data_IF_364958003651
#
_entry.id   IF_364958003651
#
_cell.length_a   1.000
_cell.length_b   1.000
_cell.length_c   1.000
_cell.angle_alpha   90.00
_cell.angle_beta   90.00
_cell.angle_gamma   90.00
#
_symmetry.space_group_name_H-M   'P 1'
#
loop_
_entity.id
_entity.type
_entity.pdbx_description
1 polymer ?
#
# COMPACT_ATOMS: atom_id res chain seq x y z
N UNK A 1 23.01 -19.76 3.87
CA UNK A 1 22.26 -19.86 2.63
C UNK A 1 22.41 -18.01 1.98
N UNK A 2 23.04 -19.04 0.73
CA UNK A 2 23.23 -18.02 -0.41
C UNK A 2 22.19 -17.14 -1.03
N UNK A 3 21.73 -15.98 -0.77
CA UNK A 3 20.70 -15.24 -1.52
C UNK A 3 21.14 -15.01 -2.78
N UNK A 4 20.75 -15.83 -3.57
CA UNK A 4 20.38 -15.71 -5.49
C UNK A 4 20.50 -14.54 -5.85
N UNK A 5 21.25 -13.90 -6.53
CA UNK A 5 21.31 -12.60 -7.06
C UNK A 5 20.12 -12.78 -7.94
N UNK A 6 18.86 -11.90 -7.34
CA UNK A 6 17.70 -11.71 -7.82
C UNK A 6 18.15 -10.72 -9.69
N UNK A 7 17.28 -11.99 -10.88
CA UNK A 7 17.52 -11.45 -12.29
C UNK A 7 17.45 -10.32 -12.48
N UNK A 8 16.60 -9.63 -12.04
CA UNK A 8 16.58 -8.06 -12.23
C UNK A 8 15.73 -7.01 -11.50
N UNK A 9 15.91 -5.78 -11.66
CA UNK A 9 15.08 -4.92 -10.46
C UNK A 9 13.66 -5.12 -10.47
N UNK A 10 13.14 -5.28 -11.86
CA UNK A 10 11.81 -5.56 -11.99
C UNK A 10 11.13 -6.27 -10.94
N UNK A 11 11.80 -7.79 -10.75
CA UNK A 11 11.74 -9.13 -10.01
C UNK A 11 11.57 -9.03 -8.96
N UNK A 12 12.95 -8.31 -8.45
CA UNK A 12 12.59 -7.59 -7.09
C UNK A 12 11.49 -6.55 -6.67
N UNK A 13 11.51 -5.84 -7.42
CA UNK A 13 9.96 -4.99 -6.82
C UNK A 13 8.78 -5.70 -7.03
N UNK A 14 9.27 -6.99 -7.38
CA UNK A 14 7.17 -7.60 -7.90
C UNK A 14 7.36 -8.47 -6.56
N UNK A 15 8.45 -8.96 -5.92
CA UNK A 15 8.48 -9.68 -4.94
C UNK A 15 7.74 -8.83 -4.12
N UNK A 16 8.33 -7.48 -3.54
CA UNK A 16 7.89 -6.44 -2.29
C UNK A 16 6.10 -6.92 -2.99
N UNK A 17 5.86 -6.44 -4.38
CA UNK A 17 4.34 -6.04 -4.83
C UNK A 17 3.35 -7.46 -4.38
N UNK A 18 4.25 -8.57 -4.42
CA UNK A 18 3.45 -9.79 -4.72
C UNK A 18 3.05 -9.76 -2.93
N UNK A 19 3.94 -9.07 -1.56
CA UNK A 19 3.45 -9.34 -0.30
C UNK A 19 1.35 -8.56 -0.39
N UNK A 20 0.72 -9.45 -0.03
CA UNK A 20 -0.58 -8.96 0.01
C UNK A 20 -1.10 -7.86 0.99
N UNK A 21 -0.04 -7.37 1.40
CA UNK A 21 -0.27 -6.49 2.60
C UNK A 21 0.70 -5.11 2.28
N UNK A 22 1.63 -5.30 1.70
CA UNK A 22 3.07 -4.21 1.56
C UNK A 22 2.14 -2.82 0.36
N UNK A 23 1.39 -3.73 -0.87
CA UNK A 23 0.54 -2.53 -1.81
C UNK A 23 -0.80 -1.81 -0.79
N UNK A 24 -1.37 -2.34 0.19
CA UNK A 24 -2.29 -1.77 0.63
C UNK A 24 -1.61 -0.65 1.65
N UNK A 25 -0.50 -0.85 2.41
CA UNK A 25 0.00 -0.35 3.01
C UNK A 25 0.98 0.78 2.91
N UNK A 26 1.54 0.66 1.78
CA UNK A 26 2.21 1.81 0.54
C UNK A 26 0.71 2.70 0.27
N UNK A 27 -0.07 2.51 -0.38
CA UNK A 27 -1.51 2.81 -0.80
C UNK A 27 -1.43 4.47 0.49
N UNK A 28 -1.94 3.69 1.85
CA UNK A 28 -2.13 4.45 2.82
C UNK A 28 -1.49 4.92 3.71
N UNK A 29 -0.28 4.54 3.94
CA UNK A 29 1.25 5.46 4.02
C UNK A 29 1.65 6.88 3.57
N UNK A 30 1.21 6.75 1.84
CA UNK A 30 1.02 7.96 1.26
C UNK A 30 0.07 8.73 0.94
N UNK A 31 -1.05 8.49 1.49
CA UNK A 31 -2.30 9.29 1.25
C UNK A 31 -2.09 9.85 2.50
N UNK A 32 -1.82 9.37 3.89
CA UNK A 32 -1.65 10.56 4.41
C UNK A 32 -1.07 9.99 5.92
N UNK A 33 -0.40 10.74 6.82
CA UNK A 33 0.42 9.86 7.96
C UNK A 33 -0.72 8.93 8.75
N UNK A 34 -0.63 8.15 9.83
CA UNK A 34 -1.35 7.28 10.57
C UNK A 34 -0.30 6.72 11.72
N UNK A 35 -1.07 6.63 12.81
CA UNK A 35 -0.58 5.99 13.70
C UNK A 35 -0.50 4.48 13.51
N UNK A 36 -0.31 3.72 14.47
CA UNK A 36 -0.55 2.09 14.55
C UNK A 36 -1.93 1.93 14.41
N UNK A 37 -2.30 2.47 15.45
CA UNK A 37 -4.02 2.27 16.19
C UNK A 37 -4.87 2.44 14.71
N UNK A 38 -4.43 3.89 13.94
CA UNK A 38 -5.17 3.99 12.85
C UNK A 38 -5.61 2.57 11.94
N UNK A 39 -3.65 2.32 11.65
CA UNK A 39 -3.75 1.64 10.43
C UNK A 39 -4.04 0.22 11.03
N UNK A 40 -4.49 -0.33 12.44
CA UNK A 40 -5.26 -1.27 12.56
C UNK A 40 -6.67 -1.26 12.25
N UNK A 41 -7.42 0.03 12.82
CA UNK A 41 -8.54 0.33 12.32
C UNK A 41 -8.97 0.27 10.60
N UNK A 42 -8.18 0.92 9.74
CA UNK A 42 -8.12 0.57 8.41
C UNK A 42 -8.16 -0.49 8.20
N UNK A 43 -7.52 -1.43 8.57
CA UNK A 43 -7.21 -3.00 8.02
C UNK A 43 -7.23 -3.62 8.85
N UNK A 44 -8.87 -4.24 9.30
CA UNK A 44 -8.67 -5.02 10.44
C UNK A 44 -8.48 -6.37 10.25
N UNK A 45 -8.26 -6.78 8.99
CA UNK A 45 -7.61 -8.17 8.59
C UNK A 45 -6.01 -8.47 9.06
N UNK A 46 -5.56 -7.67 9.64
CA UNK A 46 -4.17 -7.53 10.06
C UNK A 46 -3.64 -7.35 10.72
N UNK A 47 -3.20 -8.31 11.94
CA UNK A 47 -3.10 -8.81 13.33
C UNK A 47 -1.92 -7.36 13.73
N UNK A 48 -1.52 -7.14 14.74
CA UNK A 48 -0.74 -6.18 15.08
C UNK A 48 0.53 -6.46 15.40
N UNK A 49 1.04 -8.09 15.38
CA UNK A 49 2.21 -8.37 15.24
C UNK A 49 2.56 -8.44 13.35
N UNK A 50 1.51 -9.00 12.87
CA UNK A 50 1.98 -8.51 11.60
C UNK A 50 2.22 -7.12 10.71
N UNK A 51 1.09 -6.30 11.21
CA UNK A 51 1.65 -5.06 11.30
C UNK A 51 3.04 -4.09 11.46
N UNK A 52 3.03 -4.81 12.81
CA UNK A 52 4.55 -4.46 13.24
C UNK A 52 5.35 -5.13 12.01
N UNK A 53 5.39 -6.28 11.65
CA UNK A 53 6.58 -7.01 11.06
C UNK A 53 6.64 -6.45 9.62
N UNK A 54 5.59 -5.75 9.10
CA UNK A 54 5.65 -5.24 7.44
C UNK A 54 6.01 -3.98 7.61
N UNK A 55 5.84 -3.21 8.44
CA UNK A 55 6.29 -1.44 8.97
C UNK A 55 8.06 -2.14 9.03
N UNK A 56 7.90 -2.75 9.83
CA UNK A 56 9.65 -3.01 10.13
C UNK A 56 10.13 -3.48 8.48
N UNK A 57 9.37 -4.10 7.67
CA UNK A 57 9.96 -4.57 6.37
C UNK A 57 9.81 -3.81 5.71
N UNK A 58 9.03 -2.56 5.29
CA UNK A 58 8.96 -1.30 4.85
C UNK A 58 9.87 -0.57 5.24
N UNK A 59 10.32 -0.31 6.43
CA UNK A 59 11.26 0.38 6.84
C UNK A 59 12.69 0.50 6.21
N UNK A 60 13.02 -1.22 6.53
CA UNK A 60 14.02 -1.73 6.17
C UNK A 60 14.26 -1.48 4.58
N UNK A 61 13.61 -1.75 3.67
CA UNK A 61 13.28 -1.43 2.57
C UNK A 61 13.60 0.10 2.31
N UNK A 62 13.70 1.10 3.19
CA UNK A 62 13.63 2.50 2.91
C UNK A 62 12.77 3.27 2.55
N UNK A 63 11.42 2.34 2.47
CA UNK A 63 10.20 3.03 1.91
C UNK A 63 9.13 3.44 2.85
N UNK A 64 8.96 3.16 4.12
CA UNK A 64 8.15 4.06 5.31
C UNK A 64 9.51 4.57 6.18
N UNK A 65 9.41 5.91 6.81
CA UNK A 65 9.90 6.63 7.85
C UNK A 65 9.82 5.54 8.96
N UNK A 66 10.98 5.77 9.91
CA UNK A 66 10.95 5.48 11.11
C UNK A 66 10.06 6.50 11.84
N UNK A 67 9.42 5.75 12.50
CA UNK A 67 8.26 6.90 13.53
C UNK A 67 9.26 7.88 14.19
N UNK A 68 8.96 9.10 13.68
CA UNK A 68 9.99 10.56 13.94
C UNK A 68 9.40 11.18 14.77
N UNK A 69 7.86 11.48 14.97
CA UNK A 69 6.89 12.46 15.05
C UNK A 69 6.51 12.20 17.03
N UNK A 70 5.82 12.95 17.89
CA UNK A 70 5.30 13.15 19.09
C UNK A 70 4.30 12.14 19.04
N UNK A 71 3.36 12.32 17.39
CA UNK A 71 1.94 11.58 17.77
C UNK A 71 2.23 10.26 16.95
N UNK A 72 3.76 9.89 16.98
CA UNK A 72 3.74 8.17 16.24
C UNK A 72 3.37 7.40 15.48
N UNK A 73 3.17 8.25 14.44
CA UNK A 73 2.89 8.44 13.06
C UNK A 73 3.86 7.53 11.96
N UNK A 74 3.15 6.81 11.55
CA UNK A 74 4.23 6.41 9.62
C UNK A 74 3.96 7.50 8.80
N UNK A 75 5.09 7.42 7.52
CA UNK A 75 4.98 7.75 6.65
C UNK A 75 5.74 7.19 5.30
N UNK A 76 5.52 7.64 4.48
CA UNK A 76 6.83 6.88 2.85
C UNK A 76 7.53 7.82 3.04
N UNK A 77 8.84 7.60 2.61
CA UNK A 77 10.35 8.22 2.28
C UNK A 77 9.93 8.95 1.21
N UNK A 78 10.57 9.53 0.40
CA UNK A 78 10.51 9.94 -1.34
C UNK A 78 10.10 8.95 -2.33
N UNK A 79 11.41 7.78 -1.44
CA UNK A 79 11.51 6.96 -2.53
C UNK A 79 9.98 5.83 -2.43
N UNK A 80 9.72 5.69 -1.18
CA UNK A 80 8.41 5.17 -1.22
C UNK A 80 6.98 5.59 -1.87
N UNK A 81 7.14 7.26 -1.73
CA UNK A 81 6.12 7.65 -2.53
C UNK A 81 6.41 7.67 -4.29
N UNK A 82 7.18 7.23 -4.72
CA UNK A 82 7.87 7.32 -6.13
C UNK A 82 7.17 5.63 -6.42
N UNK A 83 7.54 4.45 -5.29
CA UNK A 83 7.18 3.32 -5.65
C UNK A 83 5.57 3.37 -5.22
N UNK A 84 4.83 4.22 -4.64
CA UNK A 84 3.20 4.50 -4.48
C UNK A 84 2.80 4.94 -5.74
N UNK A 85 3.13 5.31 -6.01
CA UNK A 85 2.81 5.66 -7.71
C UNK A 85 2.83 5.17 -8.83
N UNK A 86 3.98 4.26 -8.68
CA UNK A 86 4.34 3.08 -9.89
C UNK A 86 3.12 2.23 -9.82
N UNK A 87 3.29 1.70 -8.56
CA UNK A 87 2.23 0.88 -8.06
C UNK A 87 0.45 0.94 -8.08
N UNK A 88 0.39 2.04 -8.00
CA UNK A 88 -0.99 2.35 -8.06
C UNK A 88 -0.93 2.84 -9.78
N UNK A 89 -0.43 2.55 -10.75
CA UNK A 89 -0.60 2.95 -12.15
C UNK A 89 -0.41 1.53 -12.95
N UNK A 90 -0.02 0.90 -11.66
CA UNK A 90 0.28 -0.35 -12.92
C UNK A 90 -1.09 -1.16 -12.18
N UNK A 91 -1.65 -1.06 -11.02
CA UNK A 91 -2.69 -1.51 -10.75
C UNK A 91 -4.26 -1.01 -11.08
N UNK A 92 -3.97 0.39 -11.49
CA UNK A 92 -5.50 0.70 -12.30
C UNK A 92 -5.61 0.83 -13.49
N UNK A 93 -4.21 0.05 -14.32
CA UNK A 93 -4.24 -0.07 -15.68
C UNK A 93 -4.10 -1.87 -15.44
N UNK A 94 -3.76 -2.83 -14.99
CA UNK A 94 -4.40 -3.96 -14.66
C UNK A 94 -5.65 -4.24 -14.28
N UNK A 95 -6.44 -3.29 -13.63
CA UNK A 95 -8.14 -3.42 -13.77
C UNK A 95 -8.78 -3.18 -14.42
N UNK A 96 -8.72 -2.31 -15.53
CA UNK A 96 -8.82 -1.15 -16.63
C UNK A 96 -8.64 -3.23 -18.00
N UNK A 97 -7.24 -3.63 -17.95
CA UNK A 97 -7.37 -4.51 -19.31
C UNK A 97 -8.22 -5.83 -18.12
N UNK A 98 -8.27 -6.19 -16.76
CA UNK A 98 -9.23 -7.09 -16.49
C UNK A 98 -10.88 -6.73 -17.17
N UNK A 99 -11.15 -5.38 -16.78
CA UNK A 99 -12.43 -5.06 -16.95
C UNK A 99 -13.31 -5.19 -18.74
N UNK A 100 -12.13 -4.68 -19.90
CA UNK A 100 -11.44 -4.52 -21.20
C UNK A 100 -12.28 -5.56 -21.37
N UNK A 101 -10.92 -6.88 -21.22
CA UNK A 101 -11.28 -8.10 -21.67
C UNK A 101 -12.65 -9.12 -20.78
N UNK A 102 -13.11 -8.46 -20.69
CA UNK A 102 -14.50 -9.37 -19.89
C UNK A 102 -15.65 -8.11 -20.23
N UNK A 103 -15.50 -7.25 -21.05
CA UNK A 103 -16.44 -6.50 -21.54
C UNK A 103 -17.54 -5.83 -20.67
N UNK A 104 -16.70 -5.06 -19.44
CA UNK A 104 -16.96 -4.32 -18.60
C UNK A 104 -16.68 -2.95 -18.75
N UNK A 105 -17.34 -2.13 -17.73
CA UNK A 105 -17.40 -0.88 -17.52
C UNK A 105 -15.98 -0.30 -16.81
N UNK A 106 -15.28 -0.19 -16.68
CA UNK A 106 -13.91 0.59 -15.75
C UNK A 106 -14.52 1.25 -15.10
N UNK A 107 -14.02 0.80 -13.38
CA UNK A 107 -15.10 1.89 -12.58
C UNK A 107 -13.43 2.99 -12.45
N UNK A 108 -13.94 4.37 -12.42
CA UNK A 108 -12.74 5.42 -11.79
C UNK A 108 -12.39 4.97 -10.63
N UNK A 109 -11.10 5.03 -10.13
CA UNK A 109 -10.81 5.28 -8.64
C UNK A 109 -10.44 6.59 -8.67
N UNK A 110 -10.82 7.09 -7.82
CA UNK A 110 -11.16 8.47 -7.21
C UNK A 110 -10.23 8.66 -5.36
N UNK A 111 -9.41 8.78 -5.01
CA UNK A 111 -8.77 9.03 -4.15
C UNK A 111 -9.58 9.54 -2.74
N UNK A 112 -9.76 9.32 -1.96
CA UNK A 112 -10.95 10.33 -1.15
C UNK A 112 -10.14 12.01 -0.67
N UNK A 113 -10.84 12.39 -0.04
CA UNK A 113 -9.83 14.16 0.45
C UNK A 113 -9.19 13.18 1.38
N UNK A 114 -7.62 14.04 1.26
CA UNK A 114 -7.08 13.72 2.66
C UNK A 114 -7.79 14.18 3.94
N UNK A 115 -8.83 14.97 4.71
CA UNK A 115 -9.53 15.46 5.64
C UNK A 115 -10.54 14.20 6.06
N UNK A 116 -10.69 13.41 5.16
CA UNK A 116 -11.35 12.24 5.03
C UNK A 116 -11.30 11.69 6.87
N UNK A 117 -12.50 11.36 7.43
CA UNK A 117 -12.44 10.86 8.08
C UNK A 117 -12.14 9.67 8.30
N UNK A 118 -11.36 8.47 9.42
CA UNK A 118 -11.33 7.31 9.12
C UNK A 118 -12.28 6.24 8.98
N UNK A 119 -13.61 6.64 9.40
CA UNK A 119 -14.70 5.52 9.29
C UNK A 119 -14.75 5.61 7.47
N UNK A 120 -14.87 6.55 7.10
CA UNK A 120 -15.13 6.96 5.75
C UNK A 120 -14.32 6.09 4.94
N UNK A 121 -12.86 6.10 5.43
CA UNK A 121 -11.72 5.54 4.39
C UNK A 121 -11.17 3.90 5.07
N UNK A 122 -11.80 3.79 6.24
CA UNK A 122 -12.19 1.70 6.28
C UNK A 122 -13.01 1.76 5.43
N UNK A 123 -14.28 2.38 4.94
CA UNK A 123 -15.30 1.52 3.62
C UNK A 123 -14.49 1.95 2.15
N UNK A 124 -13.34 2.85 1.82
CA UNK A 124 -13.11 2.63 0.83
C UNK A 124 -11.92 1.51 0.74
N UNK A 125 -11.37 1.26 1.82
CA UNK A 125 -10.38 -0.25 1.94
C UNK A 125 -11.10 -1.24 1.27
N UNK A 126 -12.28 -1.86 1.48
CA UNK A 126 -12.74 -2.32 0.40
C UNK A 126 -13.23 -2.71 -0.68
N UNK A 127 -13.53 -1.10 -1.24
CA UNK A 127 -13.33 -0.51 -2.79
C UNK A 127 -11.73 -0.57 -2.91
N UNK A 128 -10.86 0.06 -2.31
CA UNK A 128 -9.44 -0.16 -2.82
C UNK A 128 -8.62 -1.77 -2.94
N UNK A 129 -9.23 -2.49 -2.23
CA UNK A 129 -9.02 -4.16 -2.31
C UNK A 129 -9.44 -4.63 -3.52
N UNK A 130 -10.10 -3.99 -4.32
CA UNK A 130 -10.65 -4.81 -5.48
C UNK A 130 -8.90 -4.19 -6.82
N UNK A 131 -8.78 -3.21 -6.52
CA UNK A 131 -7.48 -2.90 -7.31
C UNK A 131 -6.18 -3.06 -7.06
N UNK A 132 -6.08 -3.79 -5.64
CA UNK A 132 -4.14 -3.74 -5.41
C UNK A 132 -4.45 -4.82 -4.64
N UNK A 133 -5.48 -5.81 -4.93
CA UNK A 133 -5.36 -7.30 -4.02
C UNK A 133 -5.57 -8.09 -4.91
#
# INVERSE_FOLDING_TARGET
MTKETKESGLAYANEILQDEWAPVLLFWLGFRTFTKQELLELIPALSEEELSAKLCQLQNLRVANPIRDTENKYSLTEDGEQLRRLMMSLSVWGAQQQDDNADRQSVLVVEPESTAKLKDLVKYNQILSKYIK
#
